data_IF_189163258994
#
_entry.id   IF_189163258994
#
_cell.length_a   1.000
_cell.length_b   1.000
_cell.length_c   1.000
_cell.angle_alpha   90.00
_cell.angle_beta   90.00
_cell.angle_gamma   90.00
#
_symmetry.space_group_name_H-M   'P 1'
#
loop_
_entity.id
_entity.type
_entity.pdbx_description
1 polymer ?
#
# COMPACT_ATOMS: atom_id res chain seq x y z
N UNK A 1 11.29 13.53 44.47
CA UNK A 1 11.35 12.12 44.51
C UNK A 1 11.99 11.79 42.86
N UNK A 2 12.94 11.02 42.57
CA UNK A 2 13.51 11.11 41.58
C UNK A 2 12.75 9.86 40.48
N UNK A 3 11.60 10.77 39.99
CA UNK A 3 10.95 10.34 38.45
C UNK A 3 12.14 9.31 37.25
N UNK A 4 13.34 9.82 37.32
CA UNK A 4 14.09 9.08 36.21
C UNK A 4 14.08 7.81 36.24
N UNK A 5 14.63 7.25 37.40
CA UNK A 5 14.93 5.58 37.79
C UNK A 5 13.59 4.60 37.34
N UNK A 6 12.59 4.82 36.86
CA UNK A 6 11.65 4.42 36.22
C UNK A 6 11.46 3.75 35.07
N UNK A 7 11.74 5.11 34.36
CA UNK A 7 11.68 5.22 32.90
C UNK A 7 12.67 4.87 32.73
N UNK A 8 14.22 4.11 32.89
CA UNK A 8 14.93 3.88 32.36
C UNK A 8 14.80 2.19 32.29
N UNK A 9 14.23 1.68 33.20
CA UNK A 9 13.67 0.38 33.23
C UNK A 9 12.08 -0.02 32.01
N UNK A 10 11.05 0.76 31.71
CA UNK A 10 10.13 0.95 30.79
C UNK A 10 10.92 0.78 29.27
N UNK A 11 11.59 1.99 28.95
CA UNK A 11 11.75 2.63 27.71
C UNK A 11 12.53 0.94 27.07
N UNK A 12 13.37 0.42 27.74
CA UNK A 12 13.79 -1.00 27.20
C UNK A 12 12.90 -2.12 26.66
N UNK A 13 12.11 -1.56 27.40
CA UNK A 13 10.98 -3.31 27.70
C UNK A 13 10.09 -2.90 25.97
N UNK A 14 9.83 -1.32 26.16
CA UNK A 14 8.78 -1.25 24.88
C UNK A 14 9.49 -0.74 23.45
N UNK A 15 11.29 -0.53 23.91
CA UNK A 15 11.57 -0.63 22.23
C UNK A 15 11.87 -2.12 22.20
N UNK A 16 11.84 -2.85 23.03
CA UNK A 16 12.09 -4.25 22.63
C UNK A 16 10.68 -4.81 21.70
N UNK A 17 9.44 -4.51 22.80
CA UNK A 17 8.38 -4.96 22.23
C UNK A 17 7.55 -4.28 20.37
N UNK A 18 8.41 -3.16 20.64
CA UNK A 18 8.40 -2.11 19.05
C UNK A 18 8.85 -2.94 18.00
N UNK A 19 10.35 -3.56 18.50
CA UNK A 19 11.62 -4.11 17.75
C UNK A 19 10.67 -5.69 17.21
N UNK A 20 10.25 -6.64 18.06
CA UNK A 20 9.52 -7.50 18.21
C UNK A 20 8.20 -7.87 17.19
N UNK A 21 7.40 -6.71 17.28
CA UNK A 21 6.43 -6.54 16.42
C UNK A 21 6.95 -6.18 15.00
N UNK A 22 7.83 -5.35 14.91
CA UNK A 22 7.90 -4.47 14.01
C UNK A 22 9.12 -6.12 12.83
N UNK A 23 9.84 -6.61 13.68
CA UNK A 23 10.43 -7.98 13.16
C UNK A 23 9.91 -9.03 12.58
N UNK A 24 8.30 -9.25 13.11
CA UNK A 24 7.98 -10.34 13.06
C UNK A 24 6.80 -9.84 11.75
N UNK A 25 6.51 -8.89 11.59
CA UNK A 25 6.13 -8.07 10.33
C UNK A 25 6.72 -8.22 8.90
N UNK A 26 7.90 -7.76 9.61
CA UNK A 26 9.20 -7.76 8.69
C UNK A 26 9.26 -9.45 8.22
N UNK A 27 9.49 -10.66 8.76
CA UNK A 27 9.64 -12.19 8.53
C UNK A 27 7.87 -12.40 7.94
N UNK A 28 7.01 -12.22 8.14
CA UNK A 28 6.01 -12.41 7.41
C UNK A 28 5.62 -11.69 6.02
N UNK A 29 5.98 -10.54 5.99
CA UNK A 29 6.08 -9.36 4.66
C UNK A 29 7.39 -10.22 3.46
N UNK A 30 8.59 -10.48 4.36
CA UNK A 30 9.83 -11.49 3.37
C UNK A 30 9.90 -13.04 3.14
N UNK A 31 8.63 -13.61 3.70
CA UNK A 31 8.16 -14.90 3.43
C UNK A 31 7.49 -14.88 2.55
N UNK A 32 6.07 -14.23 2.69
CA UNK A 32 5.06 -14.04 1.60
C UNK A 32 5.93 -13.59 0.13
N UNK A 33 6.95 -12.82 0.25
CA UNK A 33 7.29 -12.57 -1.19
C UNK A 33 8.20 -13.22 -1.70
N UNK A 34 8.66 -14.21 -0.75
CA UNK A 34 9.55 -15.13 -1.08
C UNK A 34 9.73 -16.34 -1.49
N UNK A 35 8.54 -16.99 -1.22
CA UNK A 35 8.07 -18.17 -1.07
C UNK A 35 6.46 -17.12 -2.69
N UNK A 36 6.27 -15.93 -2.88
CA UNK A 36 5.65 -16.00 -3.90
C UNK A 36 4.16 -15.91 -3.28
N UNK A 37 3.68 -16.02 -2.43
CA UNK A 37 2.38 -16.49 -1.68
C UNK A 37 1.72 -15.53 -2.29
N UNK A 38 1.68 -14.25 -2.39
CA UNK A 38 0.84 -13.04 -3.03
C UNK A 38 1.28 -12.90 -4.18
N UNK A 39 0.44 -12.21 -4.56
CA UNK A 39 0.50 -11.36 -6.44
C UNK A 39 1.66 -10.19 -5.81
N UNK A 40 2.55 -9.85 -6.89
CA UNK A 40 3.73 -8.44 -6.81
C UNK A 40 2.27 -7.44 -6.48
N UNK A 41 2.77 -6.68 -5.43
CA UNK A 41 2.30 -5.27 -4.99
C UNK A 41 2.02 -4.17 -6.32
N UNK A 42 1.13 -4.48 -7.28
CA UNK A 42 0.49 -3.55 -8.21
C UNK A 42 0.92 -2.10 -8.09
N UNK A 43 1.31 -1.45 -8.42
CA UNK A 43 0.88 0.12 -8.49
C UNK A 43 -0.21 0.75 -8.72
N UNK A 44 -0.83 1.53 -7.99
CA UNK A 44 -1.78 2.36 -8.46
C UNK A 44 -2.10 2.51 -10.23
N UNK A 45 -2.35 1.91 -10.92
CA UNK A 45 -1.62 2.18 -12.30
C UNK A 45 -2.18 3.81 -12.99
N UNK A 46 -1.93 4.06 -13.93
CA UNK A 46 -1.88 5.43 -14.52
C UNK A 46 -3.06 6.14 -14.59
N UNK A 47 -4.26 5.09 -14.70
CA UNK A 47 -5.64 5.34 -14.26
C UNK A 47 -6.25 5.73 -12.96
N UNK A 48 -5.29 5.32 -12.03
CA UNK A 48 -5.81 5.25 -10.59
C UNK A 48 -5.37 6.17 -9.65
N UNK A 49 -5.58 6.51 -9.05
CA UNK A 49 -5.03 7.56 -8.10
C UNK A 49 -6.09 7.25 -6.54
N UNK A 50 -5.34 8.00 -5.31
CA UNK A 50 -6.44 7.59 -3.93
C UNK A 50 -7.31 8.11 -4.19
N UNK A 51 -8.79 7.46 -3.97
CA UNK A 51 -10.04 8.24 -4.07
C UNK A 51 -10.60 9.43 -3.49
N UNK A 52 -10.66 10.36 -4.54
CA UNK A 52 -11.65 11.69 -4.10
C UNK A 52 -12.31 11.59 -2.53
N UNK A 53 -12.14 12.46 -1.50
CA UNK A 53 -13.11 12.67 -0.66
C UNK A 53 -14.06 13.13 -0.79
N UNK A 54 -14.25 13.77 -1.62
CA UNK A 54 -16.10 14.15 -1.75
C UNK A 54 -16.68 13.29 -2.73
N UNK A 55 -16.22 12.94 -3.61
CA UNK A 55 -17.30 11.88 -4.87
C UNK A 55 -16.73 10.63 -4.32
N UNK A 56 -15.46 9.97 -3.83
CA UNK A 56 -14.96 8.35 -3.88
C UNK A 56 -14.48 7.86 -4.73
N UNK A 57 -14.48 8.74 -6.17
CA UNK A 57 -13.80 8.48 -7.17
C UNK A 57 -12.21 8.32 -7.32
N UNK A 58 -11.75 6.84 -7.91
CA UNK A 58 -10.38 6.42 -8.00
C UNK A 58 -9.98 6.79 -9.37
N UNK A 59 -10.57 6.98 -10.64
CA UNK A 59 -9.42 7.65 -11.94
C UNK A 59 -9.53 8.63 -12.17
N UNK A 60 -8.17 9.01 -12.53
CA UNK A 60 -7.39 10.05 -12.81
C UNK A 60 -8.32 10.64 -13.81
N UNK A 61 -9.07 12.29 -13.91
CA UNK A 61 -9.73 12.88 -14.54
C UNK A 61 -8.61 12.95 -15.75
N UNK A 62 -8.63 13.17 -17.11
CA UNK A 62 -7.81 13.76 -18.35
C UNK A 62 -6.71 11.98 -18.47
N UNK A 63 -6.54 11.16 -17.66
CA UNK A 63 -5.74 9.97 -18.14
C UNK A 63 -6.54 9.13 -19.26
N UNK A 64 -5.23 8.92 -20.15
CA UNK A 64 -5.96 8.01 -20.93
C UNK A 64 -4.56 7.26 -21.83
N UNK A 65 -4.76 5.54 -22.02
CA UNK A 65 -3.91 4.85 -22.73
C UNK A 65 -4.62 3.77 -22.54
N UNK A 66 -3.64 2.27 -22.87
CA UNK A 66 -4.18 1.14 -23.56
C UNK A 66 -4.37 0.51 -21.70
N UNK A 67 -5.06 -0.24 -21.48
CA UNK A 67 -5.11 -1.32 -20.38
C UNK A 67 -5.59 -2.76 -20.70
N UNK A 68 -4.46 -3.60 -20.50
CA UNK A 68 -4.92 -4.79 -20.76
C UNK A 68 -4.57 -5.49 -19.53
N UNK A 69 -5.07 -7.15 -19.60
CA UNK A 69 -5.14 -7.70 -19.04
C UNK A 69 -3.81 -8.64 -18.47
N UNK A 70 -2.96 -9.18 -17.84
CA UNK A 70 -1.97 -10.04 -17.86
C UNK A 70 -1.85 -11.10 -18.97
N UNK A 71 -3.33 -11.75 -18.54
CA UNK A 71 -3.56 -13.07 -19.09
C UNK A 71 -3.98 -12.90 -20.85
N UNK A 72 -4.69 -11.75 -21.14
CA UNK A 72 -4.31 -10.88 -22.54
C UNK A 72 -6.21 -11.42 -22.97
N UNK A 73 -6.84 -11.16 -21.95
CA UNK A 73 -7.89 -11.45 -21.99
C UNK A 73 -8.69 -10.16 -22.67
N UNK A 74 -8.45 -9.02 -22.55
CA UNK A 74 -8.43 -7.87 -23.37
C UNK A 74 -7.22 -6.81 -23.20
N UNK A 75 -7.35 -5.99 -24.44
CA UNK A 75 -6.38 -4.77 -24.52
C UNK A 75 -7.05 -3.83 -25.81
N UNK A 76 -7.44 -2.86 -24.85
CA UNK A 76 -8.25 -1.53 -25.28
C UNK A 76 -7.72 -0.25 -24.87
N UNK A 77 -8.05 0.53 -25.53
CA UNK A 77 -7.24 1.88 -25.19
C UNK A 77 -8.52 2.32 -24.28
N UNK A 78 -8.17 2.97 -23.86
CA UNK A 78 -9.21 3.71 -22.20
C UNK A 78 -9.26 5.21 -22.03
N UNK A 79 -9.47 5.66 -21.84
CA UNK A 79 -10.01 7.66 -21.42
C UNK A 79 -10.47 7.59 -20.54
N UNK A 80 -10.19 8.83 -19.73
CA UNK A 80 -11.03 9.09 -18.34
C UNK A 80 -11.30 11.12 -18.54
N UNK A 81 -12.67 11.14 -19.32
CA UNK A 81 -12.82 12.24 -19.40
C UNK A 81 -12.70 13.22 -18.39
N UNK A 82 -12.95 14.79 -18.29
CA UNK A 82 -13.10 15.67 -17.24
C UNK A 82 -13.83 15.41 -16.21
N UNK A 83 -14.77 14.74 -16.03
CA UNK A 83 -15.30 14.19 -14.80
C UNK A 83 -14.74 13.33 -14.15
N UNK A 84 -14.00 12.18 -14.82
CA UNK A 84 -13.36 11.04 -14.09
C UNK A 84 -14.15 9.91 -14.24
N UNK A 85 -14.96 9.71 -15.55
CA UNK A 85 -15.64 8.59 -16.36
C UNK A 85 -14.93 7.99 -17.43
N UNK A 86 -15.25 6.88 -17.28
CA UNK A 86 -14.64 5.83 -18.46
C UNK A 86 -15.03 6.08 -19.83
#
# INVERSE_FOLDING_TARGET
MSSSSRWRKIIPGVLLAAFSIAFSVLLLEGGVRLLRLAPPAEGTGWFWRVPDPQTGWSLQPGASGRWFNPQVEYDVEVAINSNGLR
#
